data_IF_807642501912
#
_entry.id   IF_807642501912
#
_cell.length_a   1.000
_cell.length_b   1.000
_cell.length_c   1.000
_cell.angle_alpha   90.00
_cell.angle_beta   90.00
_cell.angle_gamma   90.00
#
_symmetry.space_group_name_H-M   'P 1'
#
loop_
_entity.id
_entity.type
_entity.pdbx_description
1 polymer ?
#
# COMPACT_ATOMS: atom_id res chain seq x y z
N UNK A 1 16.38 20.89 -26.44
CA UNK A 1 17.05 19.95 -25.19
C UNK A 1 16.74 17.83 -25.79
N UNK A 2 17.87 17.49 -25.57
CA UNK A 2 17.87 15.51 -25.83
C UNK A 2 16.50 14.99 -25.10
N UNK A 3 16.22 13.89 -25.59
CA UNK A 3 15.18 13.48 -24.83
C UNK A 3 15.79 12.70 -23.27
N UNK A 4 16.96 12.49 -23.71
CA UNK A 4 17.52 12.05 -22.08
C UNK A 4 17.59 13.64 -21.09
N UNK A 5 17.96 14.61 -21.34
CA UNK A 5 17.99 15.77 -20.82
C UNK A 5 16.24 15.83 -20.26
N UNK A 6 15.71 15.89 -20.71
CA UNK A 6 14.18 15.96 -20.24
C UNK A 6 13.74 15.16 -19.13
N UNK A 7 14.32 13.58 -19.88
CA UNK A 7 14.18 12.84 -18.77
C UNK A 7 14.50 13.02 -17.20
N UNK A 8 15.90 13.63 -17.13
CA UNK A 8 16.54 13.57 -16.26
C UNK A 8 15.74 15.39 -15.65
N UNK A 9 15.41 15.85 -16.21
CA UNK A 9 14.94 17.46 -15.80
C UNK A 9 14.00 16.73 -14.71
N UNK A 10 12.72 15.94 -15.67
CA UNK A 10 11.40 14.82 -14.62
C UNK A 10 11.92 14.52 -13.59
N UNK A 11 12.88 13.68 -13.29
CA UNK A 11 13.62 12.98 -12.60
C UNK A 11 13.82 13.75 -11.09
N UNK A 12 14.25 15.05 -11.48
CA UNK A 12 15.10 16.08 -10.91
C UNK A 12 13.74 16.78 -9.71
N UNK A 13 12.46 17.25 -10.98
CA UNK A 13 11.55 17.98 -10.28
C UNK A 13 11.06 17.17 -9.48
N UNK A 14 10.68 15.78 -9.84
CA UNK A 14 9.72 14.92 -8.80
C UNK A 14 10.67 14.89 -7.95
N UNK A 15 12.19 14.27 -7.75
CA UNK A 15 12.91 14.35 -6.68
C UNK A 15 12.63 15.63 -5.61
N UNK A 16 12.78 16.59 -6.32
CA UNK A 16 12.98 18.11 -5.39
C UNK A 16 11.24 18.17 -5.05
N UNK A 17 10.14 17.76 -5.35
CA UNK A 17 8.75 17.72 -4.80
C UNK A 17 8.40 16.67 -4.01
N UNK A 18 9.32 15.53 -4.11
CA UNK A 18 9.12 14.60 -2.82
C UNK A 18 9.84 15.21 -1.49
N UNK A 19 11.59 15.24 -1.92
CA UNK A 19 12.19 16.00 -1.00
C UNK A 19 11.63 17.13 0.42
N UNK A 20 10.91 18.11 -0.95
CA UNK A 20 10.34 19.09 -0.39
C UNK A 20 8.89 18.92 0.34
N UNK A 21 7.72 17.93 0.50
CA UNK A 21 7.01 17.31 0.99
C UNK A 21 7.61 16.28 2.41
N UNK A 22 8.58 15.49 2.55
CA UNK A 22 9.19 14.78 3.39
C UNK A 22 9.74 15.93 4.24
N UNK A 23 10.84 16.75 3.73
CA UNK A 23 10.92 18.36 5.05
C UNK A 23 9.98 18.52 5.69
N UNK A 24 8.55 19.00 4.65
CA UNK A 24 7.17 19.45 5.65
C UNK A 24 6.83 18.99 6.13
N UNK A 25 6.51 17.35 6.13
CA UNK A 25 5.57 16.20 7.13
C UNK A 25 7.09 15.74 8.07
N UNK A 26 9.07 15.91 8.02
CA UNK A 26 9.51 15.30 9.08
C UNK A 26 9.41 16.25 10.25
N UNK A 27 8.71 17.38 10.48
CA UNK A 27 8.87 18.50 11.32
C UNK A 27 10.22 18.40 12.29
N UNK A 28 10.03 18.14 13.32
CA UNK A 28 11.46 18.54 14.08
C UNK A 28 12.28 16.67 14.14
N UNK A 29 11.52 15.79 13.61
CA UNK A 29 12.24 14.21 13.43
C UNK A 29 13.65 14.62 12.90
N UNK A 30 14.27 13.92 13.61
CA UNK A 30 16.00 13.25 12.48
C UNK A 30 15.78 12.79 11.43
N UNK A 31 16.57 13.08 10.05
CA UNK A 31 16.24 12.71 8.92
C UNK A 31 16.66 10.95 8.52
N UNK A 32 16.99 10.61 9.91
CA UNK A 32 17.40 8.84 9.27
C UNK A 32 16.32 8.53 10.51
N UNK A 33 15.18 9.01 11.57
CA UNK A 33 14.41 8.58 12.03
C UNK A 33 13.20 8.56 10.86
N UNK A 34 12.96 9.72 10.21
CA UNK A 34 11.77 9.97 9.20
C UNK A 34 12.04 9.28 8.18
N UNK A 35 13.48 9.00 7.75
CA UNK A 35 13.32 7.87 6.63
C UNK A 35 12.82 6.37 6.91
N UNK A 36 13.16 6.30 8.13
CA UNK A 36 12.91 5.14 8.54
C UNK A 36 11.12 4.78 8.79
N UNK A 37 10.61 5.31 9.27
CA UNK A 37 9.22 5.79 8.93
C UNK A 37 8.84 5.79 7.50
N UNK A 38 9.30 6.74 6.82
CA UNK A 38 8.18 6.98 5.50
C UNK A 38 8.78 5.33 4.74
N UNK A 39 9.67 5.06 4.63
CA UNK A 39 9.81 3.71 4.32
C UNK A 39 9.04 2.58 4.65
N UNK A 40 8.91 2.36 5.61
CA UNK A 40 7.98 1.26 6.61
C UNK A 40 6.40 1.54 5.85
N UNK A 41 6.25 2.53 6.03
CA UNK A 41 5.07 3.17 5.48
C UNK A 41 5.10 2.67 3.37
N UNK A 42 5.66 3.39 3.26
CA UNK A 42 5.96 3.09 1.42
C UNK A 42 5.55 1.39 1.21
N UNK A 43 6.27 0.79 1.84
CA UNK A 43 6.49 -0.92 1.83
C UNK A 43 5.36 -1.52 1.79
N UNK A 44 4.38 -1.05 3.20
CA UNK A 44 3.36 -1.44 3.93
C UNK A 44 2.34 -0.97 2.71
N UNK A 45 2.38 0.09 2.24
CA UNK A 45 1.37 0.25 1.03
C UNK A 45 1.52 -0.50 -0.06
N UNK A 46 3.11 -0.65 -0.41
CA UNK A 46 3.19 -1.51 -1.66
C UNK A 46 2.54 -2.93 -1.42
N UNK A 47 2.66 -3.60 -0.30
CA UNK A 47 2.53 -4.84 0.23
C UNK A 47 0.67 -4.70 0.27
N UNK A 48 0.05 -3.86 0.91
CA UNK A 48 -1.06 -3.75 0.39
C UNK A 48 -1.31 -4.01 -0.61
N UNK A 49 -1.25 -3.06 -1.53
CA UNK A 49 -1.47 -2.98 -3.08
C UNK A 49 -1.56 -4.20 -3.96
N UNK A 50 -0.33 -4.84 -3.55
CA UNK A 50 -0.22 -6.34 -4.06
C UNK A 50 -0.74 -7.20 -3.48
N UNK A 51 -1.08 -7.62 -2.30
CA UNK A 51 -2.21 -8.64 -1.81
C UNK A 51 -3.73 -7.83 -2.29
N UNK A 52 -4.27 -6.90 -2.44
CA UNK A 52 -5.33 -6.51 -2.67
C UNK A 52 -5.42 -6.67 -4.37
N UNK A 53 -4.30 -6.68 -4.98
CA UNK A 53 -4.46 -7.15 -6.61
C UNK A 53 -4.91 -8.92 -6.89
N UNK A 54 -3.89 -9.91 -5.79
CA UNK A 54 -3.87 -11.12 -5.64
C UNK A 54 -5.33 -11.53 -5.44
N UNK A 55 -6.04 -10.50 -4.37
CA UNK A 55 -6.98 -11.00 -4.16
C UNK A 55 -8.28 -10.92 -4.71
N UNK A 56 -8.03 -9.56 -5.46
CA UNK A 56 -9.06 -9.19 -6.73
C UNK A 56 -9.08 -10.28 -8.12
N UNK A 57 -7.86 -10.63 -8.33
CA UNK A 57 -7.68 -11.68 -9.47
C UNK A 57 -8.56 -13.59 -8.83
N UNK A 58 -7.72 -13.20 -7.73
CA UNK A 58 -8.62 -14.55 -7.63
C UNK A 58 -9.79 -14.69 -7.36
N UNK A 59 -10.51 -13.51 -6.98
CA UNK A 59 -12.10 -13.58 -6.63
C UNK A 59 -12.83 -12.75 -8.23
N UNK A 60 -11.84 -12.39 -9.35
CA UNK A 60 -12.43 -12.16 -10.75
C UNK A 60 -13.66 -12.97 -10.80
N UNK A 61 -14.10 -14.20 -10.30
CA UNK A 61 -15.35 -14.57 -11.25
C UNK A 61 -16.45 -14.53 -9.75
N UNK A 62 -16.66 -14.13 -9.12
CA UNK A 62 -17.22 -13.81 -7.31
C UNK A 62 -17.76 -12.12 -7.79
N UNK A 63 -18.86 -12.56 -7.39
CA UNK A 63 -19.76 -10.88 -6.68
C UNK A 63 -19.30 -10.75 -5.35
N UNK A 64 -18.47 -11.18 -5.02
CA UNK A 64 -18.26 -10.89 -3.41
C UNK A 64 -16.71 -9.75 -2.96
N UNK A 65 -16.99 -9.04 -1.92
CA UNK A 65 -16.01 -8.33 -1.62
C UNK A 65 -15.14 -8.95 -0.67
N UNK A 66 -13.52 -8.76 -0.99
CA UNK A 66 -12.97 -9.31 0.00
C UNK A 66 -12.91 -9.54 1.53
N UNK A 67 -13.55 -8.47 1.68
CA UNK A 67 -14.02 -8.41 3.04
C UNK A 67 -14.91 -9.60 3.30
N UNK A 68 -16.28 -9.11 2.31
CA UNK A 68 -17.42 -11.23 2.66
C UNK A 68 -16.70 -12.65 2.99
N UNK A 69 -15.84 -11.94 1.70
CA UNK A 69 -14.57 -13.49 1.58
C UNK A 69 -14.18 -14.09 2.50
N UNK A 70 -13.22 -12.98 3.35
CA UNK A 70 -13.01 -13.20 4.56
C UNK A 70 -13.73 -13.09 6.04
N UNK A 71 -15.27 -13.19 6.02
CA UNK A 71 -16.05 -13.59 6.40
C UNK A 71 -16.22 -15.07 6.55
N UNK A 72 -16.27 -15.72 5.81
CA UNK A 72 -16.91 -16.93 5.57
C UNK A 72 -15.53 -17.73 5.77
N UNK A 73 -15.16 -18.54 6.62
CA UNK A 73 -14.27 -19.70 7.13
C UNK A 73 -13.92 -20.47 6.18
N UNK A 74 -14.47 -21.23 5.06
CA UNK A 74 -14.14 -21.69 3.80
C UNK A 74 -13.33 -21.06 2.91
N UNK A 75 -14.11 -19.64 2.50
CA UNK A 75 -13.13 -18.67 1.66
C UNK A 75 -11.85 -18.24 2.64
N UNK A 76 -11.41 -18.08 3.53
CA UNK A 76 -10.09 -17.36 4.21
C UNK A 76 -9.70 -18.08 4.09
N UNK A 77 -9.83 -19.57 4.42
CA UNK A 77 -8.45 -20.47 4.65
C UNK A 77 -7.95 -20.97 3.04
N UNK A 78 -8.87 -21.13 1.94
CA UNK A 78 -8.55 -21.62 0.64
C UNK A 78 -8.11 -19.68 0.41
N UNK A 79 -8.61 -18.81 0.09
CA UNK A 79 -7.74 -17.57 -0.31
C UNK A 79 -6.32 -17.47 0.49
N UNK A 80 -6.22 -17.43 1.47
CA UNK A 80 -5.10 -17.95 2.26
C UNK A 80 -4.32 -18.25 2.13
N UNK A 81 -4.76 -20.01 1.70
CA UNK A 81 -3.53 -20.49 1.33
C UNK A 81 -3.41 -20.29 -0.88
N UNK A 82 -4.05 -19.64 -1.32
CA UNK A 82 -3.50 -19.39 -2.49
C UNK A 82 -2.44 -18.00 -2.27
N UNK A 83 -2.73 -17.08 -1.66
CA UNK A 83 -1.69 -15.96 -1.30
C UNK A 83 -0.28 -16.05 -0.67
N UNK A 84 -0.52 -17.63 0.16
CA UNK A 84 0.73 -17.78 0.65
C UNK A 84 1.72 -18.11 -0.52
N UNK A 85 0.70 -18.52 -1.42
CA UNK A 85 1.73 -19.89 -2.54
C UNK A 85 2.46 -18.36 -3.65
N UNK A 86 0.85 -17.12 -4.03
CA UNK A 86 1.34 -16.40 -4.88
C UNK A 86 2.31 -15.23 -4.67
N UNK A 87 2.03 -15.02 -3.45
CA UNK A 87 2.96 -13.63 -2.94
C UNK A 87 3.62 -14.37 -1.21
N UNK A 88 3.80 -14.79 -0.56
CA UNK A 88 4.16 -15.34 0.32
C UNK A 88 3.82 -14.82 1.70
N UNK A 89 2.73 -14.35 1.82
CA UNK A 89 2.00 -13.20 3.04
C UNK A 89 0.67 -13.16 2.47
N UNK A 90 -0.48 -12.42 3.43
CA UNK A 90 -1.57 -12.08 2.83
C UNK A 90 -1.60 -11.12 4.19
N UNK A 91 -2.84 -10.19 3.99
CA UNK A 91 -2.86 -8.70 4.76
C UNK A 91 -4.93 -8.73 4.98
N UNK A 92 -5.20 -9.34 6.16
CA UNK A 92 -6.29 -8.96 6.64
C UNK A 92 -7.20 -7.98 5.90
N UNK A 93 -8.67 -7.74 5.39
CA UNK A 93 -8.97 -6.64 4.61
C UNK A 93 -9.42 -5.84 5.88
N UNK A 94 -9.34 -5.47 6.96
CA UNK A 94 -9.43 -4.69 8.02
C UNK A 94 -7.68 -3.50 8.39
N UNK A 95 -6.71 -4.86 8.03
CA UNK A 95 -5.24 -4.08 7.32
C UNK A 95 -4.86 -4.12 6.48
N UNK A 96 -5.77 -3.90 5.34
CA UNK A 96 -5.34 -3.23 4.21
C UNK A 96 -5.18 -1.12 4.41
N UNK A 97 -3.85 -1.16 3.31
CA UNK A 97 -3.55 0.05 3.32
C UNK A 97 -4.83 1.20 2.56
N UNK A 98 -5.76 0.48 1.76
CA UNK A 98 -7.14 1.18 1.48
C UNK A 98 -8.01 1.19 2.82
N UNK A 99 -7.81 0.39 3.44
CA UNK A 99 -8.80 -0.05 5.18
C UNK A 99 -8.00 1.51 5.79
N UNK A 100 -7.14 1.68 6.09
CA UNK A 100 -6.04 2.54 7.17
C UNK A 100 -6.88 4.19 6.16
N UNK A 101 -6.50 4.49 4.69
CA UNK A 101 -7.22 5.48 4.47
C UNK A 101 -8.60 5.77 4.09
N UNK A 102 -9.88 4.48 4.15
CA UNK A 102 -10.73 4.86 4.86
C UNK A 102 -11.06 5.24 6.08
N UNK A 103 -10.46 5.25 7.20
CA UNK A 103 -10.58 5.26 8.73
C UNK A 103 -10.31 6.28 8.78
N UNK A 104 -8.94 7.20 8.45
CA UNK A 104 -8.35 8.43 7.90
C UNK A 104 -9.77 9.51 7.68
N UNK A 105 -10.36 8.95 6.66
CA UNK A 105 -11.37 10.09 5.83
C UNK A 105 -12.30 9.69 6.55
N UNK A 106 -13.46 8.64 7.36
CA UNK A 106 -14.08 8.82 8.08
C UNK A 106 -13.69 9.44 9.72
N UNK A 107 -12.35 9.48 9.96
CA UNK A 107 -11.88 9.82 11.07
C UNK A 107 -12.73 8.88 12.53
N UNK A 108 -12.50 7.50 12.00
CA UNK A 108 -12.76 6.76 13.15
C UNK A 108 -11.73 5.47 12.77
N UNK A 109 -11.02 5.63 14.36
CA UNK A 109 -10.05 5.10 14.70
C UNK A 109 -10.17 3.73 16.10
N UNK A 110 -11.22 3.68 16.21
CA UNK A 110 -11.52 2.93 17.44
C UNK A 110 -11.11 1.33 17.49
#
# INVERSE_FOLDING_TARGET
MSITEKQRQQQAESHKKLWSIANDLRGNMDASEFRNYILGLIFYRFLSEKAEQEYADALSGEDITYQEAWADEEYREDLKAELIDQVGYFIEPQDLFSAMIREIETQDFD
#
